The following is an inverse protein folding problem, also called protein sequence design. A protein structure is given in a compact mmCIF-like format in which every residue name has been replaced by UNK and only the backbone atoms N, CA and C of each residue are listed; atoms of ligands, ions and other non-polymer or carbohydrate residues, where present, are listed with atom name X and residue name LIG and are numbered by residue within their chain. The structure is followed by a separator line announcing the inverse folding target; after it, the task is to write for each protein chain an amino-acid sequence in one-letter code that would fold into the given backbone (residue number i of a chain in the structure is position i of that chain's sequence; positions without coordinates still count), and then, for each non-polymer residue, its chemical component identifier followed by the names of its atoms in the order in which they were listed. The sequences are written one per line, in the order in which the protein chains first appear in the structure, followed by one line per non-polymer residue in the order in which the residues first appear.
data_IF_405057387121
#
_entry.id   IF_405057387121
#
_cell.length_a   1.000
_cell.length_b   1.000
_cell.length_c   1.000
_cell.angle_alpha   90.00
_cell.angle_beta   90.00
_cell.angle_gamma   90.00
#
_symmetry.space_group_name_H-M   'P 1'
#
loop_
_entity.id
_entity.type
_entity.pdbx_description
1 polymer ?
#
# COMPACT_ATOMS: atom_id res chain seq x y z
N UNK A 1 43.30 20.22 29.65
CA UNK A 1 41.90 20.13 29.56
C UNK A 1 40.97 19.58 28.24
N UNK A 2 41.27 18.09 28.19
CA UNK A 2 40.25 18.07 27.19
C UNK A 2 38.39 17.80 26.99
N UNK A 3 38.11 18.45 26.50
CA UNK A 3 36.49 18.32 26.33
C UNK A 3 35.94 17.35 25.59
N UNK A 4 35.47 15.83 26.31
CA UNK A 4 34.57 15.56 25.77
C UNK A 4 33.30 16.08 24.84
N UNK A 5 32.99 15.89 24.04
CA UNK A 5 32.46 16.11 22.82
C UNK A 5 31.63 14.74 23.08
N UNK A 6 30.62 14.88 23.38
CA UNK A 6 28.76 13.99 23.34
C UNK A 6 28.30 13.96 22.07
N UNK A 7 28.67 13.23 20.81
CA UNK A 7 27.71 13.39 19.85
C UNK A 7 26.72 12.40 20.17
N UNK A 8 25.60 13.05 20.29
CA UNK A 8 24.23 12.95 20.60
C UNK A 8 23.70 12.44 19.64
N UNK A 9 23.83 11.01 19.15
CA UNK A 9 22.99 10.85 18.00
C UNK A 9 21.84 10.51 18.03
N UNK A 10 20.51 10.99 17.15
CA UNK A 10 19.46 11.27 17.51
C UNK A 10 19.11 10.03 16.77
N UNK A 11 18.45 9.07 17.30
CA UNK A 11 17.61 8.12 16.63
C UNK A 11 16.31 8.39 15.99
N UNK A 12 16.26 8.51 14.73
CA UNK A 12 14.75 8.77 13.93
C UNK A 12 13.91 7.58 14.12
N UNK A 13 13.41 7.44 15.19
CA UNK A 13 12.16 6.45 14.84
C UNK A 13 11.53 6.43 14.07
N UNK A 14 11.24 5.03 13.42
CA UNK A 14 10.54 5.38 12.25
C UNK A 14 8.94 5.27 12.97
N UNK A 15 8.51 6.31 11.86
CA UNK A 15 6.93 6.09 12.21
C UNK A 15 6.18 4.78 12.19
N UNK A 16 5.65 4.59 13.41
CA UNK A 16 5.13 3.27 13.69
C UNK A 16 3.61 3.56 13.78
N UNK A 17 2.89 3.35 12.46
CA UNK A 17 1.59 3.77 12.54
C UNK A 17 0.87 2.17 13.73
N UNK A 18 0.59 3.10 14.65
CA UNK A 18 -0.25 2.08 15.93
C UNK A 18 -1.70 1.59 14.63
N UNK A 19 -1.61 0.65 14.01
CA UNK A 19 -2.84 0.50 13.01
C UNK A 19 -2.40 -1.26 12.85
N UNK A 20 -3.83 -1.60 12.60
CA UNK A 20 -3.72 -3.40 12.25
C UNK A 20 -2.61 -4.02 10.82
N UNK A 21 -2.08 -4.61 11.00
CA UNK A 21 -1.02 -5.51 9.81
C UNK A 21 -1.57 -6.21 9.67
N UNK A 22 -1.31 -6.19 7.84
CA UNK A 22 -2.05 -7.16 6.91
C UNK A 22 -0.94 -8.00 6.50
N UNK A 23 -0.78 -9.69 6.00
CA UNK A 23 0.40 -9.97 5.22
C UNK A 23 -0.58 -10.23 4.02
N UNK A 24 0.72 -9.90 3.01
CA UNK A 24 0.12 -9.97 1.24
C UNK A 24 0.70 -11.29 0.97
N UNK A 25 0.40 -12.43 0.73
CA UNK A 25 1.11 -13.51 0.07
C UNK A 25 1.31 -13.69 -1.28
N UNK A 26 2.57 -13.64 -1.86
CA UNK A 26 2.90 -13.53 -3.62
C UNK A 26 3.45 -14.54 -3.88
N UNK A 27 3.43 -14.66 -5.14
CA UNK A 27 4.03 -16.18 -5.80
C UNK A 27 5.48 -15.10 -5.87
N UNK A 28 6.14 -14.03 -5.53
CA UNK A 28 7.73 -13.31 -5.17
C UNK A 28 7.80 -13.04 -4.01
N UNK A 29 7.13 -13.12 -3.03
CA UNK A 29 7.52 -13.42 -1.76
C UNK A 29 6.45 -12.80 -0.59
N UNK A 30 6.22 -12.45 0.91
CA UNK A 30 5.52 -11.61 1.55
C UNK A 30 6.04 -10.34 1.58
N UNK A 31 4.79 -9.61 1.75
CA UNK A 31 4.62 -8.10 1.78
C UNK A 31 3.61 -7.57 2.97
N UNK A 32 3.99 -7.67 4.09
CA UNK A 32 3.26 -6.91 5.69
C UNK A 32 3.53 -5.37 5.38
N UNK A 33 2.20 -4.96 5.39
CA UNK A 33 1.62 -3.62 5.41
C UNK A 33 0.96 -2.89 6.79
N UNK A 34 1.49 -2.18 7.68
CA UNK A 34 0.93 -1.80 8.64
C UNK A 34 0.11 -0.60 8.23
N UNK A 35 -1.53 -0.89 8.93
CA UNK A 35 -2.26 0.18 7.66
C UNK A 35 -2.47 1.70 8.78
N UNK A 36 -2.69 2.72 8.29
CA UNK A 36 -3.14 3.98 9.13
C UNK A 36 -4.54 4.11 9.46
N UNK A 37 -5.11 3.65 10.27
CA UNK A 37 -6.33 3.52 10.56
C UNK A 37 -6.89 4.58 11.05
N UNK A 38 -5.88 5.62 11.72
CA UNK A 38 -5.75 7.12 12.27
C UNK A 38 -6.11 8.18 11.14
N UNK A 39 -5.10 8.22 10.07
CA UNK A 39 -5.29 8.75 8.81
C UNK A 39 -5.78 9.09 7.72
N UNK A 40 -6.30 7.27 7.63
CA UNK A 40 -7.50 6.93 6.65
C UNK A 40 -8.33 5.90 7.08
N UNK A 41 -9.65 6.30 8.15
CA UNK A 41 -10.02 5.43 8.39
C UNK A 41 -11.18 4.67 7.62
N UNK A 42 -11.59 5.29 6.75
CA UNK A 42 -12.65 4.95 5.78
C UNK A 42 -11.89 4.29 4.55
N UNK A 43 -10.99 4.46 4.31
CA UNK A 43 -9.88 3.47 3.20
C UNK A 43 -9.72 2.43 3.81
N UNK A 44 -8.74 2.65 5.17
CA UNK A 44 -8.40 0.99 5.97
C UNK A 44 -9.97 0.39 5.86
N UNK A 45 -10.88 0.96 6.69
CA UNK A 45 -12.12 -0.15 6.53
C UNK A 45 -12.55 -0.63 5.24
N UNK A 46 -12.84 0.17 4.24
CA UNK A 46 -12.80 -0.44 3.06
C UNK A 46 -12.21 -1.91 2.57
N UNK A 47 -10.62 -1.35 2.63
CA UNK A 47 -9.71 -2.29 2.03
C UNK A 47 -9.74 -3.69 3.14
N UNK A 48 -9.85 -3.37 4.24
CA UNK A 48 -10.22 -4.62 5.52
C UNK A 48 -11.69 -5.33 4.82
N UNK A 49 -12.65 -4.89 4.52
CA UNK A 49 -13.45 -5.32 4.00
C UNK A 49 -13.10 -6.73 3.35
N UNK A 50 -12.80 -6.25 1.86
CA UNK A 50 -11.88 -6.74 1.03
C UNK A 50 -11.40 -8.00 1.73
N UNK A 51 -10.40 -7.85 2.97
CA UNK A 51 -9.46 -8.70 2.84
C UNK A 51 -10.62 -9.79 4.13
N UNK A 52 -11.02 -9.59 4.46
CA UNK A 52 -12.14 -10.19 5.67
C UNK A 52 -12.93 -11.47 4.23
N UNK A 53 -13.24 -11.01 3.42
CA UNK A 53 -13.85 -11.72 2.44
C UNK A 53 -13.52 -12.67 1.43
N UNK A 54 -11.64 -12.56 1.46
CA UNK A 54 -10.88 -13.11 0.98
C UNK A 54 -10.82 -13.15 -0.60
N UNK A 55 -11.99 -11.61 -0.67
CA UNK A 55 -11.89 -11.54 -2.74
C UNK A 55 -10.63 -11.01 -3.08
N UNK A 56 -9.13 -10.73 -2.67
CA UNK A 56 -8.08 -10.34 -2.68
C UNK A 56 -7.68 -11.40 -3.42
N UNK A 57 -7.84 -12.57 -3.12
CA UNK A 57 -6.73 -13.93 -3.14
C UNK A 57 -7.24 -14.14 -4.33
N UNK A 58 -6.36 -14.48 -5.52
CA UNK A 58 -6.22 -14.91 -6.69
C UNK A 58 -6.31 -13.70 -7.30
N UNK A 59 -6.15 -12.54 -7.12
CA UNK A 59 -6.13 -11.00 -7.78
C UNK A 59 -4.37 -10.93 -8.16
N UNK A 60 -4.18 -10.25 -9.25
CA UNK A 60 -2.87 -9.65 -9.78
C UNK A 60 -2.70 -8.20 -9.43
N UNK A 61 -1.44 -8.01 -9.50
CA UNK A 61 -0.72 -6.71 -10.01
C UNK A 61 -0.47 -6.52 -11.18
N UNK A 62 -1.59 -5.62 -12.20
CA UNK A 62 -1.51 -5.80 -13.27
C UNK A 62 -0.92 -4.85 -14.20
N UNK A 63 -0.17 -3.97 -13.08
CA UNK A 63 0.63 -2.83 -13.56
C UNK A 63 1.74 -2.61 -12.94
N UNK A 64 2.95 -2.56 -13.17
CA UNK A 64 4.42 -2.13 -13.20
C UNK A 64 5.06 -1.17 -13.74
N UNK A 65 4.97 -0.05 -13.18
CA UNK A 65 6.18 0.97 -13.57
C UNK A 65 7.37 1.23 -12.68
N UNK A 66 8.71 0.71 -13.04
CA UNK A 66 9.89 0.97 -12.57
C UNK A 66 10.09 2.61 -12.06
N UNK A 67 10.30 2.66 -10.95
CA UNK A 67 10.42 3.77 -10.08
C UNK A 67 9.41 4.85 -10.26
N UNK A 68 8.13 3.91 -10.20
CA UNK A 68 6.77 4.33 -9.51
C UNK A 68 6.43 3.80 -8.70
N UNK A 69 5.40 2.99 -9.35
CA UNK A 69 4.28 2.08 -8.45
C UNK A 69 4.00 0.99 -9.07
N UNK A 70 4.09 -0.19 -7.94
CA UNK A 70 3.34 -1.76 -8.45
C UNK A 70 1.78 -1.73 -8.27
N UNK A 71 0.72 -1.51 -9.02
CA UNK A 71 -0.48 -1.30 -8.67
C UNK A 71 -1.40 -2.47 -8.62
N UNK A 72 -1.94 -3.17 -8.41
CA UNK A 72 -3.10 -4.37 -7.98
C UNK A 72 -4.38 -4.25 -7.33
N UNK A 73 -4.78 -5.52 -7.22
CA UNK A 73 -6.37 -5.78 -6.92
C UNK A 73 -7.28 -5.81 -7.91
N UNK A 74 -7.18 -5.26 -8.23
CA UNK A 74 -8.73 -4.95 -9.62
C UNK A 74 -9.04 -6.35 -10.65
N UNK A 75 -8.20 -7.11 -10.78
CA UNK A 75 -8.29 -8.16 -12.01
C UNK A 75 -7.36 -9.42 -11.17
N UNK A 76 -8.55 -10.68 -11.85
CA UNK A 76 -8.02 -11.72 -11.62
C UNK A 76 -6.82 -12.11 -12.89
N UNK A 77 -6.37 -13.64 -12.92
CA UNK A 77 -5.37 -14.00 -13.88
C UNK A 77 -5.88 -14.29 -15.19
N UNK A 78 -7.17 -13.95 -15.60
CA UNK A 78 -7.41 -13.86 -16.87
C UNK A 78 -7.87 -12.42 -17.26
N UNK A 79 -7.25 -11.26 -16.52
CA UNK A 79 -7.74 -10.11 -16.68
C UNK A 79 -9.11 -9.59 -16.87
N UNK A 80 -10.08 -10.47 -15.82
CA UNK A 80 -11.44 -9.90 -15.96
C UNK A 80 -11.32 -9.40 -14.88
N UNK A 81 -12.16 -8.09 -14.64
CA UNK A 81 -12.07 -7.22 -13.32
C UNK A 81 -13.26 -7.70 -12.58
N UNK A 82 -12.65 -7.55 -11.39
CA UNK A 82 -13.28 -8.16 -9.92
C UNK A 82 -14.12 -7.42 -9.33
N UNK A 83 -15.57 -7.80 -8.54
CA UNK A 83 -16.40 -7.47 -7.96
C UNK A 83 -15.94 -6.15 -7.42
N UNK A 84 -16.67 -5.21 -7.17
CA UNK A 84 -16.44 -4.08 -6.01
C UNK A 84 -17.59 -3.60 -5.31
N UNK A 85 -17.01 -3.17 -4.11
CA UNK A 85 -17.92 -2.57 -3.07
C UNK A 85 -18.28 -0.92 -3.97
N UNK A 86 -19.45 -0.34 -2.98
CA UNK A 86 -19.41 1.31 -2.94
C UNK A 86 -18.05 1.77 -3.44
N UNK A 87 -17.49 2.94 -3.69
CA UNK A 87 -16.55 3.74 -3.24
C UNK A 87 -16.48 3.96 -2.44
N UNK A 88 -15.39 4.63 -1.84
CA UNK A 88 -15.15 5.48 -0.45
C UNK A 88 -14.99 6.83 -0.60
N UNK A 89 -14.89 7.42 0.33
CA UNK A 89 -14.29 9.23 -0.01
C UNK A 89 -13.01 9.28 0.29
N UNK A 90 -12.49 10.28 -0.42
CA UNK A 90 -11.07 10.25 -0.51
C UNK A 90 -10.30 11.22 0.83
N UNK A 91 -9.17 10.23 1.35
CA UNK A 91 -8.77 10.88 2.81
C UNK A 91 -7.27 11.88 2.50
N UNK A 92 -7.42 11.95 1.20
CA UNK A 92 -5.58 12.48 0.56
C UNK A 92 -5.56 13.61 1.45
N UNK A 93 -6.52 14.50 1.69
CA UNK A 93 -6.02 15.83 2.34
C UNK A 93 -5.98 15.94 3.88
N UNK A 94 -4.76 16.40 4.05
CA UNK A 94 -4.10 16.53 5.27
C UNK A 94 -3.91 14.56 5.61
N UNK A 95 -4.11 13.92 4.86
CA UNK A 95 -3.45 12.81 5.06
C UNK A 95 -1.80 12.60 4.54
N UNK A 96 -1.43 11.04 4.87
CA UNK A 96 -0.04 10.45 4.15
C UNK A 96 0.35 10.89 2.88
N UNK A 97 1.80 11.16 3.09
CA UNK A 97 2.53 11.70 1.58
C UNK A 97 2.78 10.42 1.09
N UNK A 98 2.73 10.16 -0.43
CA UNK A 98 3.12 9.05 -1.30
C UNK A 98 4.63 8.86 -1.42
N UNK A 99 5.18 8.47 -0.05
CA UNK A 99 6.41 8.20 0.00
C UNK A 99 6.59 6.56 -0.36
N UNK A 100 8.07 6.24 -0.70
CA UNK A 100 8.18 5.29 -1.16
C UNK A 100 8.24 3.85 0.11
N UNK A 101 7.46 2.68 -0.24
CA UNK A 101 6.96 1.44 0.46
C UNK A 101 5.58 1.74 0.82
N UNK A 102 5.06 3.33 1.02
CA UNK A 102 3.60 3.45 1.28
C UNK A 102 2.56 2.81 0.38
N UNK A 103 1.67 2.16 0.52
CA UNK A 103 0.03 1.51 -0.25
C UNK A 103 -1.38 3.14 0.13
N UNK A 104 -1.06 3.20 -1.49
CA UNK A 104 -2.49 4.11 -1.72
C UNK A 104 -3.40 3.39 -2.63
N UNK A 105 -4.90 4.07 -2.78
CA UNK A 105 -5.59 3.50 -3.08
C UNK A 105 -5.78 4.24 -4.55
N UNK A 106 -5.95 3.28 -5.90
CA UNK A 106 -5.92 3.90 -7.13
C UNK A 106 -7.58 4.71 -7.08
N UNK A 107 -7.66 5.32 -8.28
CA UNK A 107 -8.87 5.74 -8.51
C UNK A 107 -9.22 6.48 -9.78
N UNK A 108 -10.52 6.90 -10.03
CA UNK A 108 -10.30 7.20 -11.99
C UNK A 108 -10.60 8.52 -11.71
N UNK A 109 -10.88 9.01 -12.43
CA UNK A 109 -10.41 11.34 -12.70
C UNK A 109 -11.28 11.29 -11.21
N UNK A 110 -12.17 11.21 -11.37
CA UNK A 110 -13.18 11.21 -9.63
C UNK A 110 -12.79 10.70 -8.95
N UNK A 111 -12.62 12.06 -7.85
CA UNK A 111 -12.30 12.34 -6.56
C UNK A 111 -12.54 10.75 -5.48
N UNK A 112 -13.70 10.75 -5.30
CA UNK A 112 -14.16 10.01 -4.52
C UNK A 112 -14.68 8.49 -5.12
N UNK A 113 -14.15 8.13 -5.78
CA UNK A 113 -14.10 6.80 -6.66
C UNK A 113 -13.25 5.43 -6.66
N UNK A 114 -12.47 5.56 -5.56
CA UNK A 114 -11.26 4.48 -5.17
C UNK A 114 -12.18 3.23 -4.33
N UNK A 115 -12.03 1.98 -5.39
CA UNK A 115 -12.89 0.54 -4.60
C UNK A 115 -11.74 -0.22 -4.23
N UNK A 116 -11.35 -0.83 -4.84
CA UNK A 116 -10.50 -1.74 -4.08
C UNK A 116 -9.08 -2.57 -5.08
N UNK A 117 -8.78 -1.32 -5.78
CA UNK A 117 -7.39 -1.03 -6.61
C UNK A 117 -6.52 -0.34 -5.55
N UNK A 118 -5.61 -0.96 -5.60
CA UNK A 118 -4.57 -0.46 -4.45
C UNK A 118 -3.04 0.15 -5.41
N UNK A 119 -1.73 0.58 -4.95
CA UNK A 119 -0.50 0.60 -5.11
C UNK A 119 0.51 0.67 -3.90
N UNK A 120 1.43 0.37 -4.26
CA UNK A 120 2.86 0.26 -3.65
C UNK A 120 3.38 1.72 -4.13
N UNK A 121 3.88 2.55 -3.69
CA UNK A 121 4.97 3.72 -4.31
C UNK A 121 6.45 2.86 -4.08
N UNK A 122 7.06 2.85 -5.31
CA UNK A 122 8.45 2.63 -5.64
C UNK A 122 9.83 3.54 -5.32
N UNK A 123 9.11 4.53 -5.38
CA UNK A 123 9.81 6.39 -5.06
C UNK A 123 9.02 6.87 -4.05
N UNK A 124 9.19 8.40 -3.99
CA UNK A 124 8.65 9.61 -3.16
C UNK A 124 7.68 9.72 -4.14
N UNK A 125 6.50 9.67 -4.60
CA UNK A 125 5.77 10.01 -5.68
C UNK A 125 5.32 11.39 -4.92
N UNK A 126 5.69 12.79 -4.89
CA UNK A 126 5.43 14.06 -4.56
C UNK A 126 3.81 14.27 -4.96
N UNK A 127 3.87 14.37 -6.58
CA UNK A 127 3.16 14.36 -7.21
C UNK A 127 1.97 13.94 -7.63
N UNK A 128 1.45 12.77 -6.51
CA UNK A 128 0.45 11.63 -6.45
C UNK A 128 -0.17 12.53 -4.41
N UNK A 129 0.48 13.22 -4.09
CA UNK A 129 -0.21 14.11 -2.93
C UNK A 129 -0.86 15.19 -3.15
N UNK A 130 -1.97 14.90 -2.16
CA UNK A 130 -2.72 16.47 -2.04
C UNK A 130 -2.13 17.68 -2.07
N UNK A 131 -2.62 18.44 -3.10
CA UNK A 131 -2.20 19.54 -3.51
C UNK A 131 -3.59 21.17 -3.59
N UNK A 132 -3.57 21.77 -4.76
CA UNK A 132 -4.23 22.55 -5.52
C UNK A 132 -5.18 21.33 -5.01
N UNK A 133 -5.06 20.01 -6.09
CA UNK A 133 -6.80 19.29 -6.04
C UNK A 133 -6.28 18.17 -5.01
N UNK A 134 -7.70 17.56 -5.21
CA UNK A 134 -7.08 16.03 -4.23
C UNK A 134 -5.55 14.81 -4.83
N UNK A 135 -5.20 14.69 -3.59
CA UNK A 135 -4.22 13.43 -4.26
C UNK A 135 -4.99 12.02 -4.38
N UNK A 136 -3.84 10.82 -4.06
CA UNK A 136 -4.27 9.05 -3.62
C UNK A 136 -4.58 9.23 -2.41
N UNK A 137 -5.20 8.63 -1.69
CA UNK A 137 -5.18 8.32 0.08
C UNK A 137 -4.14 7.34 -0.48
N UNK A 138 -2.89 7.74 1.11
CA UNK A 138 -2.20 6.63 1.30
C UNK A 138 -2.94 6.13 3.09
N UNK A 139 -2.68 5.13 2.80
CA UNK A 139 -3.46 3.97 4.19
C UNK A 139 -3.06 3.18 4.79
N UNK A 140 -1.21 3.18 4.48
CA UNK A 140 -0.10 2.28 5.12
C UNK A 140 1.22 2.34 4.47
N UNK A 141 1.69 1.67 5.18
CA UNK A 141 3.13 1.18 5.12
C UNK A 141 3.71 0.17 5.08
N UNK A 142 4.60 -0.46 4.29
CA UNK A 142 5.43 -1.54 3.99
C UNK A 142 6.00 -1.37 5.64
N UNK A 143 6.23 -2.74 6.00
CA UNK A 143 6.75 -2.75 7.36
C UNK A 143 8.22 -3.99 7.76
N UNK A 144 7.54 -4.83 6.29
CA UNK A 144 8.56 -6.12 6.00
C UNK A 144 7.91 -6.46 4.37
N UNK A 145 9.17 -7.04 3.97
CA UNK A 145 9.08 -7.18 2.31
C UNK A 145 9.26 -6.18 1.45
N UNK A 146 10.32 -4.94 1.95
CA UNK A 146 10.54 -3.76 0.90
C UNK A 146 11.20 -4.60 -0.05
N UNK A 147 12.19 -6.21 -0.15
CA UNK A 147 13.37 -6.42 -1.00
C UNK A 147 12.05 -7.27 -2.02
N UNK A 148 10.85 -7.55 -1.55
CA UNK A 148 9.79 -7.86 -1.95
C UNK A 148 9.10 -7.00 -3.74
N UNK A 149 8.75 -5.73 -2.96
CA UNK A 149 8.05 -4.84 -4.09
C UNK A 149 9.31 -4.48 -5.02
N UNK A 150 10.48 -4.20 -4.58
CA UNK A 150 11.90 -4.10 -5.55
C UNK A 150 12.54 -5.16 -6.75
N UNK A 151 11.90 -6.50 -6.51
CA UNK A 151 12.07 -7.30 -7.42
C UNK A 151 10.66 -7.10 -8.21
N UNK A 152 9.74 -6.82 -7.71
CA UNK A 152 8.28 -6.39 -8.55
C UNK A 152 8.80 -5.54 -9.44
N UNK A 153 9.47 -4.69 -8.90
CA UNK A 153 9.80 -3.83 -9.82
C UNK A 153 10.48 -3.54 -11.33
N UNK A 154 10.97 -4.83 -11.28
CA UNK A 154 12.24 -5.43 -11.78
C UNK A 154 11.67 -6.30 -13.18
N UNK A 155 10.22 -6.84 -12.88
CA UNK A 155 9.66 -7.83 -13.37
C UNK A 155 9.51 -7.49 -15.25
N UNK A 156 9.81 -7.89 -15.89
CA UNK A 156 9.19 -7.53 -17.56
C UNK A 156 8.10 -7.31 -17.85
N UNK A 157 7.69 -6.16 -18.71
CA UNK A 157 6.20 -5.72 -19.03
C UNK A 157 6.25 -5.81 -20.40
N UNK A 158 4.92 -5.27 -20.38
CA UNK A 158 4.83 -4.95 -21.78
C UNK A 158 3.41 -4.77 -22.53
N UNK A 159 3.05 -4.64 -23.48
CA UNK A 159 1.58 -3.97 -23.70
C UNK A 159 0.50 -5.52 -23.74
N UNK A 160 -0.56 -5.16 -22.88
CA UNK A 160 -1.70 -6.69 -23.08
C UNK A 160 -2.88 -5.82 -23.96
N UNK A 161 -3.12 -6.76 -25.27
CA UNK A 161 -4.45 -6.34 -25.52
C UNK A 161 -5.46 -6.26 -24.77
N UNK A 162 -5.52 -7.51 -24.19
CA UNK A 162 -7.54 -7.52 -23.04
C UNK A 162 -7.46 -6.11 -21.88
N UNK A 163 -6.16 -5.47 -21.76
CA UNK A 163 -6.40 -4.57 -21.19
C UNK A 163 -6.44 -3.30 -21.44
N UNK A 164 -5.82 -3.27 -23.09
CA UNK A 164 -5.27 -2.15 -23.83
C UNK A 164 -4.40 -0.90 -23.23
N UNK A 165 -3.39 -1.55 -22.28
CA UNK A 165 -2.24 -1.00 -21.63
C UNK A 165 -1.09 -1.40 -21.77
N UNK A 166 -0.22 -0.62 -21.69
CA UNK A 166 1.05 -1.10 -21.71
C UNK A 166 1.40 -0.95 -19.89
N UNK A 167 2.74 -1.47 -20.00
CA UNK A 167 3.30 -1.32 -18.06
C UNK A 167 2.50 -2.78 -17.49
N UNK A 168 2.12 -4.26 -17.92
CA UNK A 168 1.44 -4.89 -17.75
C UNK A 168 2.55 -6.17 -17.69
N UNK A 169 2.42 -6.92 -16.41
CA UNK A 169 3.87 -7.75 -16.25
C UNK A 169 3.45 -9.03 -17.53
N UNK A 170 4.50 -9.54 -17.83
CA UNK A 170 3.90 -10.56 -19.49
C UNK A 170 4.76 -11.89 -18.06
N UNK A 171 4.90 -12.03 -16.87
CA UNK A 171 4.34 -13.11 -16.24
C UNK A 171 3.48 -12.36 -14.93
N UNK A 172 2.19 -12.92 -15.00
CA UNK A 172 1.57 -13.12 -13.80
C UNK A 172 2.26 -12.58 -12.07
N UNK A 173 1.93 -11.41 -11.83
CA UNK A 173 2.81 -11.12 -10.18
C UNK A 173 0.90 -11.62 -9.58
N UNK A 174 0.74 -12.77 -9.07
CA UNK A 174 -0.61 -13.05 -8.08
C UNK A 174 -0.58 -12.22 -6.96
N UNK A 175 -1.21 -12.02 -5.96
CA UNK A 175 -1.39 -11.91 -4.60
C UNK A 175 -2.33 -13.42 -4.14
N UNK A 176 -1.83 -14.41 -3.83
CA UNK A 176 -2.06 -15.37 -3.23
C UNK A 176 -3.19 -15.19 -2.54
N UNK A 177 -2.96 -14.25 -1.48
CA UNK A 177 -3.81 -14.41 -0.58
C UNK A 177 -3.38 -12.68 0.62
N UNK A 178 -4.38 -12.31 0.94
CA UNK A 178 -3.98 -11.17 2.51
C UNK A 178 -4.87 -11.44 3.33
N UNK A 179 -3.78 -11.69 4.63
CA UNK A 179 -4.64 -12.09 6.24
C UNK A 179 -4.06 -11.07 6.99
N UNK A 180 -5.38 -10.53 7.66
CA UNK A 180 -5.04 -9.56 8.68
C UNK A 180 -4.26 -10.28 9.72
N UNK A 181 -3.23 -9.97 10.55
CA UNK A 181 -2.41 -10.05 11.04
C UNK A 181 -2.72 -10.39 12.99
N UNK A 182 -2.91 -11.01 13.49
CA UNK A 182 -2.51 -11.05 14.80
C UNK A 182 -1.82 -9.66 15.70
N UNK A 183 -2.65 -9.11 16.56
CA UNK A 183 -1.88 -7.70 17.09
C UNK A 183 -1.33 -8.57 18.01
N UNK A 184 0.62 -8.50 18.06
CA UNK A 184 1.08 -9.09 19.09
C UNK A 184 1.66 -8.01 20.33
N UNK A 185 1.76 -8.46 21.34
CA UNK A 185 2.34 -7.93 23.20
C UNK A 185 2.59 -7.14 22.83
N UNK A 186 3.46 -6.37 21.93
CA UNK A 186 4.59 -5.30 21.62
C UNK A 186 3.43 -4.16 21.22
N UNK A 187 2.77 -4.46 20.09
CA UNK A 187 1.71 -3.67 19.74
C UNK A 187 0.65 -2.74 20.47
N UNK A 188 0.23 -3.67 21.42
CA UNK A 188 -0.34 -3.13 22.42
C UNK A 188 -0.06 -2.42 23.26
N UNK A 189 1.41 -1.98 23.46
CA UNK A 189 2.29 -1.20 24.06
C UNK A 189 2.22 -0.14 23.82
N UNK A 190 2.34 -0.13 22.20
CA UNK A 190 2.28 1.53 21.77
C UNK A 190 0.87 2.14 21.60
N UNK A 191 -0.18 1.59 21.82
CA UNK A 191 -1.25 2.29 21.39
C UNK A 191 -1.61 2.49 23.56
N UNK A 192 -1.30 2.11 24.03
CA UNK A 192 -0.91 3.05 25.60
C UNK A 192 0.07 4.21 25.68
N UNK A 193 0.88 4.46 25.34
CA UNK A 193 1.22 5.13 25.05
C UNK A 193 0.89 6.74 24.45
N UNK A 194 0.03 6.41 23.57
CA UNK A 194 -0.08 7.55 22.46
C UNK A 194 -1.39 8.18 22.61
N UNK A 195 -1.93 7.37 23.75
CA UNK A 195 -3.37 7.75 24.70
C UNK A 195 -3.41 8.77 25.88
N UNK A 196 -2.10 8.88 26.37
CA UNK A 196 -1.72 10.00 27.39
C UNK A 196 -1.26 11.33 26.72
#
# INVERSE_FOLDING_TARGET
MMKKLWLLAMLIAPLAFAGPKVRMETNHGNIVVELASKQAPQTVKNFLRYVADGSYDGSIFHRVIQYFVVQGGGYNQQFQQLPTYEPVVNESRGGLPNKRGSIAMARTQAVDSATRQFYFNLVDNNNLNAGGSAGYTVFGQVVQGMEVLDKLAQVQTGYSPILRANDVPTSPIILKKVVLLAETPADKKVDKKAGK
#
